data_IF_597577866467
#
_entry.id   IF_597577866467
#
_cell.length_a   1.000
_cell.length_b   1.000
_cell.length_c   1.000
_cell.angle_alpha   90.00
_cell.angle_beta   90.00
_cell.angle_gamma   90.00
#
_symmetry.space_group_name_H-M   'P 1'
#
loop_
_entity.id
_entity.type
_entity.pdbx_description
1 polymer ?
#
# COMPACT_ATOMS: atom_id res chain seq x y z
N UNK A 1 18.67 -13.65 -15.16
CA UNK A 1 17.50 -13.00 -15.71
C UNK A 1 17.60 -12.60 -16.99
N UNK A 2 16.68 -11.98 -17.41
CA UNK A 2 16.45 -11.80 -19.02
C UNK A 2 16.03 -10.02 -19.16
N UNK A 3 17.67 -9.00 -18.28
CA UNK A 3 17.77 -7.79 -18.24
C UNK A 3 17.70 -7.24 -19.47
N UNK A 4 16.95 -6.19 -20.67
CA UNK A 4 16.85 -5.44 -21.16
C UNK A 4 16.70 -6.27 -22.71
N UNK A 5 16.22 -7.61 -22.19
CA UNK A 5 15.72 -8.66 -23.30
C UNK A 5 17.04 -9.51 -23.87
N UNK A 6 18.36 -8.95 -22.92
CA UNK A 6 19.52 -9.95 -23.43
C UNK A 6 19.33 -11.47 -22.23
N UNK A 7 19.11 -12.63 -23.14
CA UNK A 7 18.96 -13.80 -22.22
C UNK A 7 19.71 -14.75 -21.85
N UNK A 8 19.82 -15.08 -20.97
CA UNK A 8 20.58 -15.78 -20.08
C UNK A 8 21.59 -15.19 -19.58
N UNK A 9 21.23 -13.88 -18.93
CA UNK A 9 22.61 -13.49 -18.14
C UNK A 9 22.39 -13.69 -16.52
N UNK A 10 23.48 -13.35 -15.82
CA UNK A 10 23.92 -14.17 -14.43
C UNK A 10 24.98 -12.68 -14.44
N UNK A 11 24.74 -11.86 -12.97
CA UNK A 11 25.38 -10.99 -12.30
C UNK A 11 26.03 -11.54 -10.62
N UNK A 12 26.89 -10.97 -10.41
CA UNK A 12 27.58 -11.38 -9.16
C UNK A 12 27.39 -10.54 -8.48
N UNK A 13 27.42 -9.98 -7.05
CA UNK A 13 27.76 -9.55 -6.00
C UNK A 13 27.49 -10.38 -4.83
N UNK A 14 27.43 -9.52 -3.36
CA UNK A 14 27.43 -10.01 -2.10
C UNK A 14 25.82 -9.80 -1.33
N UNK A 15 25.85 -9.98 -0.70
CA UNK A 15 24.38 -9.49 0.56
C UNK A 15 25.05 -8.46 1.17
N UNK A 16 24.70 -7.28 0.80
CA UNK A 16 25.01 -6.15 1.62
C UNK A 16 24.34 -5.59 2.46
N UNK A 17 23.40 -6.03 2.84
CA UNK A 17 22.35 -5.78 4.51
C UNK A 17 21.53 -6.96 4.21
N UNK A 18 20.70 -7.28 5.20
CA UNK A 18 19.26 -8.08 5.22
C UNK A 18 18.17 -7.08 6.57
N UNK A 19 17.38 -7.44 5.96
CA UNK A 19 15.80 -6.27 7.12
C UNK A 19 15.65 -4.93 6.46
N UNK A 20 16.04 -5.17 5.39
CA UNK A 20 16.11 -3.59 4.66
C UNK A 20 14.64 -3.17 4.51
N UNK A 21 14.23 -1.88 4.37
CA UNK A 21 13.08 -1.61 4.70
C UNK A 21 13.10 -0.28 3.66
N UNK A 22 12.37 -0.75 2.37
CA UNK A 22 12.88 0.60 1.48
C UNK A 22 11.27 1.66 1.10
N UNK A 23 10.11 1.27 2.06
CA UNK A 23 9.02 1.97 1.54
C UNK A 23 7.70 1.43 0.17
N UNK A 24 8.32 0.32 -0.12
CA UNK A 24 7.86 -0.45 -1.03
C UNK A 24 5.97 -0.90 -0.48
N UNK A 25 6.07 -1.24 0.46
CA UNK A 25 5.42 -2.05 1.62
C UNK A 25 5.30 -2.18 3.29
N UNK A 26 4.24 -2.24 4.02
CA UNK A 26 4.25 -2.68 5.15
C UNK A 26 4.90 -3.59 5.58
N UNK A 27 5.21 -5.07 5.02
CA UNK A 27 5.69 -6.39 5.02
C UNK A 27 7.44 -6.36 4.95
N UNK A 28 7.73 -4.60 3.96
CA UNK A 28 9.19 -4.37 3.47
C UNK A 28 10.32 -5.44 4.72
N UNK A 29 11.01 -6.21 3.63
CA UNK A 29 11.93 -7.33 4.98
C UNK A 29 12.77 -7.51 3.51
N UNK A 30 13.88 -6.77 2.65
CA UNK A 30 14.49 -7.18 1.61
C UNK A 30 15.96 -7.56 2.18
N UNK A 31 16.49 -8.72 1.21
CA UNK A 31 17.81 -8.62 1.26
C UNK A 31 18.19 -7.57 0.31
N UNK A 32 19.49 -6.39 0.41
CA UNK A 32 20.06 -6.03 -0.12
C UNK A 32 21.57 -6.81 -0.70
N UNK A 33 21.57 -6.40 -1.73
CA UNK A 33 23.15 -6.99 -3.19
C UNK A 33 23.12 -5.80 -3.61
N UNK A 34 24.33 -5.89 -4.08
CA UNK A 34 25.25 -4.88 -5.19
C UNK A 34 25.04 -5.59 -6.35
N UNK A 35 24.94 -6.83 -6.58
CA UNK A 35 25.08 -7.31 -7.86
C UNK A 35 23.72 -6.62 -8.76
N UNK A 36 24.12 -7.12 -9.91
CA UNK A 36 23.36 -5.90 -10.98
C UNK A 36 22.61 -7.01 -11.33
N UNK A 37 21.25 -5.95 -10.66
CA UNK A 37 19.92 -5.91 -10.63
C UNK A 37 19.44 -4.83 -11.69
N UNK A 38 18.47 -5.00 -13.27
CA UNK A 38 18.18 -3.91 -13.82
C UNK A 38 16.48 -5.09 -14.17
N UNK A 39 16.21 -3.98 -15.32
CA UNK A 39 14.67 -4.66 -15.43
C UNK A 39 14.69 -5.69 -16.15
N UNK A 40 13.63 -6.84 -16.12
CA UNK A 40 13.96 -8.15 -16.81
C UNK A 40 14.62 -9.34 -15.83
N UNK A 41 15.34 -8.78 -14.31
CA UNK A 41 15.68 -9.73 -13.46
C UNK A 41 14.79 -9.86 -12.13
N UNK A 42 13.58 -8.88 -11.77
CA UNK A 42 12.26 -9.22 -11.08
C UNK A 42 11.64 -10.40 -11.40
N UNK A 43 11.58 -11.34 -10.53
CA UNK A 43 11.18 -12.78 -10.47
C UNK A 43 12.43 -13.70 -10.38
N UNK A 44 13.58 -13.62 -11.29
CA UNK A 44 14.83 -14.25 -10.65
C UNK A 44 15.36 -14.62 -9.66
N UNK A 45 16.03 -15.81 -9.74
CA UNK A 45 16.43 -16.15 -8.31
C UNK A 45 17.78 -15.01 -8.13
N UNK A 46 17.87 -14.84 -6.92
CA UNK A 46 19.36 -14.69 -6.02
C UNK A 46 19.67 -16.21 -5.74
N UNK A 47 20.93 -16.22 -5.99
CA UNK A 47 21.19 -17.92 -5.72
C UNK A 47 22.65 -17.51 -4.37
N UNK A 48 22.87 -18.64 -3.48
CA UNK A 48 24.43 -18.55 -3.32
C UNK A 48 25.18 -19.28 -4.14
N UNK A 49 26.46 -19.34 -3.43
CA UNK A 49 27.70 -20.07 -4.25
C UNK A 49 27.43 -21.54 -4.32
N UNK A 50 26.49 -22.23 -3.26
CA UNK A 50 26.00 -23.70 -3.09
C UNK A 50 25.13 -24.06 -4.32
N UNK A 51 24.50 -22.67 -4.94
CA UNK A 51 23.77 -22.87 -6.00
C UNK A 51 22.28 -23.11 -5.17
N UNK A 52 22.37 -22.38 -3.87
CA UNK A 52 20.83 -22.76 -3.45
C UNK A 52 19.81 -21.19 -3.56
N UNK A 53 18.78 -21.19 -3.85
CA UNK A 53 18.01 -20.07 -4.00
C UNK A 53 17.63 -19.37 -2.23
N UNK A 54 18.33 -17.79 -2.42
CA UNK A 54 18.15 -17.36 -1.34
C UNK A 54 17.13 -16.24 -1.02
N UNK A 55 17.04 -15.72 -2.23
CA UNK A 55 15.78 -14.59 -2.49
C UNK A 55 15.54 -14.53 -3.86
N UNK A 56 14.04 -13.78 -3.95
CA UNK A 56 13.61 -13.64 -5.39
C UNK A 56 13.85 -11.75 -5.84
N UNK A 57 14.35 -11.45 -6.82
CA UNK A 57 14.99 -10.14 -7.42
C UNK A 57 13.51 -9.59 -7.55
N UNK A 58 13.63 -8.69 -6.86
CA UNK A 58 12.26 -7.68 -6.93
C UNK A 58 12.70 -5.98 -7.36
N UNK A 59 13.57 -5.47 -6.55
CA UNK A 59 13.88 -3.79 -7.08
C UNK A 59 15.10 -3.47 -6.81
N UNK A 60 15.28 -2.25 -7.34
CA UNK A 60 16.26 -1.35 -7.34
C UNK A 60 15.97 -0.33 -6.78
N UNK A 61 17.35 0.42 -5.89
CA UNK A 61 17.18 2.10 -5.89
C UNK A 61 17.80 2.26 -7.21
N UNK A 62 17.60 3.36 -7.42
CA UNK A 62 17.77 3.96 -8.87
C UNK A 62 17.15 5.43 -9.08
N UNK A 63 17.57 6.16 -9.32
CA UNK A 63 17.37 7.79 -9.84
C UNK A 63 17.28 8.09 -11.11
N UNK A 64 18.14 6.54 -12.45
CA UNK A 64 18.28 6.61 -13.50
C UNK A 64 17.29 6.00 -14.15
N UNK A 65 17.08 4.87 -13.17
CA UNK A 65 16.07 3.51 -13.74
C UNK A 65 17.07 2.46 -13.81
N UNK A 66 18.40 2.70 -14.15
CA UNK A 66 19.60 1.35 -14.31
C UNK A 66 20.26 0.95 -12.55
N UNK A 67 21.05 0.10 -12.81
CA UNK A 67 21.82 -0.27 -11.66
C UNK A 67 22.58 0.80 -11.00
N UNK A 68 22.69 0.81 -9.92
CA UNK A 68 23.40 1.80 -9.29
C UNK A 68 24.46 1.18 -7.96
N UNK A 69 24.28 -0.28 -8.18
CA UNK A 69 25.22 -1.13 -6.46
C UNK A 69 24.28 -1.40 -5.95
N UNK A 70 22.71 -1.02 -6.00
CA UNK A 70 21.26 -1.14 -4.74
C UNK A 70 20.47 -1.97 -5.43
N UNK A 71 20.68 -3.22 -5.02
CA UNK A 71 19.46 -4.10 -5.95
C UNK A 71 18.42 -4.99 -4.17
N UNK A 72 17.61 -5.43 -4.32
CA UNK A 72 16.88 -5.92 -3.20
C UNK A 72 16.27 -7.29 -3.96
N UNK A 73 16.27 -7.79 -3.32
CA UNK A 73 15.61 -9.37 -3.36
C UNK A 73 14.41 -9.92 -2.47
N UNK A 74 13.17 -10.30 -2.37
CA UNK A 74 12.75 -10.92 -1.46
C UNK A 74 13.28 -12.19 -0.47
N UNK A 75 13.54 -12.24 0.20
CA UNK A 75 13.95 -13.44 1.25
C UNK A 75 13.35 -14.89 0.80
N UNK A 76 14.25 -15.64 0.44
CA UNK A 76 13.50 -17.23 -0.19
C UNK A 76 12.36 -17.94 1.45
N UNK A 77 12.83 -17.17 2.34
CA UNK A 77 11.77 -17.94 3.78
C UNK A 77 10.50 -17.40 3.47
N UNK A 78 10.18 -15.84 3.23
CA UNK A 78 9.17 -15.07 3.00
C UNK A 78 8.38 -15.70 1.69
N UNK A 79 8.95 -16.02 1.00
CA UNK A 79 8.50 -16.21 -0.53
C UNK A 79 7.85 -17.61 -0.60
N UNK A 80 9.00 -18.99 0.41
CA UNK A 80 8.00 -20.22 0.37
C UNK A 80 6.65 -19.96 0.86
N UNK A 81 6.61 -19.01 1.80
CA UNK A 81 5.65 -18.83 2.98
C UNK A 81 4.47 -18.42 2.33
N UNK A 82 4.16 -17.56 1.34
CA UNK A 82 3.65 -16.63 0.51
C UNK A 82 3.46 -18.22 -0.74
N UNK A 83 3.96 -18.06 -1.66
CA UNK A 83 3.81 -19.49 -2.37
C UNK A 83 3.04 -20.82 -2.04
N UNK A 84 3.16 -21.12 -0.81
CA UNK A 84 2.62 -22.44 0.06
C UNK A 84 0.92 -21.80 -0.07
N UNK A 85 0.76 -20.47 0.13
CA UNK A 85 -0.58 -20.11 0.81
C UNK A 85 -1.54 -19.78 -0.82
N UNK A 86 -0.74 -19.47 -1.79
CA UNK A 86 -1.13 -19.32 -3.36
C UNK A 86 -1.58 -20.52 -3.75
N UNK A 87 -0.59 -21.71 -3.42
CA UNK A 87 -0.69 -23.17 -4.10
C UNK A 87 -2.31 -23.91 -3.38
N UNK A 88 -2.33 -23.48 -1.87
CA UNK A 88 -3.59 -23.72 -1.59
C UNK A 88 -4.45 -22.88 -1.44
N UNK A 89 -4.98 -22.02 -1.74
CA UNK A 89 -5.62 -21.12 -1.05
C UNK A 89 -6.00 -20.17 -2.46
N UNK A 90 -5.04 -19.99 -3.55
CA UNK A 90 -5.67 -18.85 -4.48
C UNK A 90 -5.20 -17.98 -3.97
N UNK A 91 -4.95 -17.29 -2.54
CA UNK A 91 -4.66 -16.07 -2.27
C UNK A 91 -3.56 -15.66 -0.78
N UNK A 92 -3.12 -15.10 -0.75
CA UNK A 92 -2.20 -15.09 0.68
C UNK A 92 -3.40 -14.75 1.87
N UNK A 93 -3.50 -14.95 2.72
CA UNK A 93 -4.35 -14.67 4.11
C UNK A 93 -3.26 -14.28 5.01
N UNK A 94 -3.35 -12.88 5.21
CA UNK A 94 -2.98 -12.09 6.34
C UNK A 94 -3.73 -11.36 8.12
N UNK A 95 -2.73 -11.78 9.17
CA UNK A 95 -3.46 -11.08 9.65
C UNK A 95 -3.78 -9.68 10.34
N UNK A 96 -4.67 -9.48 10.71
CA UNK A 96 -4.79 -8.20 11.06
C UNK A 96 -5.00 -7.57 12.58
N UNK A 97 -4.77 -6.39 12.81
CA UNK A 97 -5.28 -5.83 14.32
C UNK A 97 -6.47 -4.71 13.71
N UNK A 98 -5.90 -4.09 12.78
CA UNK A 98 -6.59 -2.76 12.26
C UNK A 98 -5.75 -1.41 13.42
N UNK A 99 -4.85 -1.54 13.37
CA UNK A 99 -3.86 -0.07 14.26
C UNK A 99 -2.83 0.09 13.45
N UNK A 100 -2.56 1.50 13.87
CA UNK A 100 -1.34 2.26 12.95
C UNK A 100 -0.45 2.53 13.93
N UNK A 101 0.96 2.36 13.84
CA UNK A 101 1.76 2.80 14.54
C UNK A 101 3.19 3.22 14.53
N UNK A 102 3.88 4.16 14.97
CA UNK A 102 5.43 4.41 14.91
C UNK A 102 5.82 4.51 15.92
N UNK A 103 7.61 4.84 15.66
CA UNK A 103 8.31 4.15 16.86
C UNK A 103 8.43 5.55 17.47
N UNK A 104 8.21 5.63 19.16
CA UNK A 104 8.73 6.05 20.36
C UNK A 104 9.73 6.46 20.44
N UNK A 105 9.86 7.90 19.92
CA UNK A 105 10.94 9.04 20.03
C UNK A 105 11.72 9.07 21.46
N UNK A 106 13.05 9.64 21.88
CA UNK A 106 13.13 10.02 23.04
C UNK A 106 12.62 10.70 23.49
N UNK A 107 11.80 11.87 23.07
CA UNK A 107 10.98 13.06 23.38
C UNK A 107 9.44 12.65 23.37
N UNK A 108 8.86 11.64 22.77
CA UNK A 108 8.03 11.16 22.74
C UNK A 108 7.83 10.03 24.18
N UNK A 109 9.14 8.98 24.06
CA UNK A 109 9.02 8.56 25.49
C UNK A 109 8.89 9.57 26.83
N UNK A 110 9.61 10.63 27.52
CA UNK A 110 9.81 11.67 28.15
C UNK A 110 7.86 12.49 28.47
N UNK A 111 7.61 12.73 27.22
CA UNK A 111 5.88 13.01 27.40
C UNK A 111 5.08 11.90 27.68
N UNK A 112 5.32 10.71 27.36
CA UNK A 112 4.13 9.78 27.72
C UNK A 112 4.51 9.14 28.99
N UNK A 113 5.96 9.56 30.01
CA UNK A 113 6.26 9.21 31.51
C UNK A 113 6.53 7.75 31.00
N UNK A 114 7.81 7.72 29.72
CA UNK A 114 8.55 5.85 29.68
C UNK A 114 9.69 6.55 30.41
N UNK A 115 10.03 5.22 31.19
CA UNK A 115 11.66 5.61 31.80
C UNK A 115 12.90 5.29 30.90
N UNK A 116 13.45 5.84 31.01
CA UNK A 116 15.05 5.78 29.73
C UNK A 116 15.49 4.48 30.23
N UNK A 117 15.56 3.36 28.98
CA UNK A 117 16.03 2.37 29.05
C UNK A 117 15.11 1.13 28.77
N UNK A 118 13.90 1.01 28.20
CA UNK A 118 12.71 0.85 28.08
C UNK A 118 12.60 0.12 26.53
N UNK A 119 13.58 -0.25 25.79
CA UNK A 119 13.55 -0.74 24.55
C UNK A 119 13.02 0.21 23.68
N UNK A 120 13.16 -0.20 22.29
CA UNK A 120 11.90 0.45 21.23
C UNK A 120 10.35 0.11 21.41
N UNK A 121 9.60 0.63 21.23
CA UNK A 121 8.45 0.79 21.64
C UNK A 121 7.70 1.34 20.04
N UNK A 122 6.26 0.55 19.94
CA UNK A 122 5.58 1.31 19.30
C UNK A 122 4.49 2.02 20.02
N UNK A 123 4.01 3.43 19.15
CA UNK A 123 2.69 3.97 20.07
C UNK A 123 1.81 4.13 18.96
N UNK A 124 0.68 3.66 19.02
CA UNK A 124 -0.86 3.18 18.49
C UNK A 124 -0.75 5.37 17.79
N UNK A 125 -1.30 5.44 16.76
CA UNK A 125 -1.52 6.35 16.56
C UNK A 125 -3.20 6.52 15.81
N UNK A 126 -3.67 5.00 15.10
CA UNK A 126 -4.44 5.04 14.91
C UNK A 126 -5.32 3.76 14.96
N UNK A 127 -6.41 3.83 15.05
CA UNK A 127 -7.37 2.06 15.38
C UNK A 127 -8.54 2.47 14.63
N UNK A 128 -8.49 1.09 13.62
CA UNK A 128 -9.73 1.40 12.84
C UNK A 128 -11.05 0.99 13.30
N UNK A 129 -12.02 1.34 12.84
CA UNK A 129 -13.42 1.06 13.84
C UNK A 129 -13.58 0.13 13.01
N UNK A 130 -14.20 -0.98 14.23
CA UNK A 130 -14.55 -1.94 14.31
C UNK A 130 -13.46 -3.43 13.92
N UNK A 131 -12.16 -2.86 14.29
CA UNK A 131 -10.90 -3.79 14.27
C UNK A 131 -10.56 -4.77 15.67
N UNK A 132 -9.87 -6.22 15.10
CA UNK A 132 -9.98 -6.45 16.45
C UNK A 132 -8.90 -5.92 18.09
N UNK A 133 -8.74 -4.77 17.19
CA UNK A 133 -7.77 -3.67 18.35
C UNK A 133 -8.73 -3.03 18.79
N UNK A 134 -9.66 -2.34 18.56
CA UNK A 134 -10.94 -1.71 19.19
C UNK A 134 -11.52 -2.85 20.04
N UNK A 135 -11.75 -4.03 19.11
CA UNK A 135 -12.80 -5.11 20.21
C UNK A 135 -12.02 -5.08 21.87
N UNK A 136 -10.55 -5.34 21.33
CA UNK A 136 -9.81 -5.32 22.80
C UNK A 136 -9.41 -4.14 23.56
N UNK A 137 -10.54 -3.08 23.02
CA UNK A 137 -10.12 -1.63 24.20
C UNK A 137 -9.16 -0.97 23.30
N UNK A 138 -7.87 -1.28 22.89
CA UNK A 138 -6.87 -0.43 22.10
C UNK A 138 -7.01 0.88 21.87
N UNK A 139 -6.48 1.62 22.23
CA UNK A 139 -7.15 3.35 21.69
C UNK A 139 -5.45 3.95 21.27
N UNK A 140 -5.90 4.87 20.44
CA UNK A 140 -4.24 6.02 20.21
C UNK A 140 -3.61 6.14 21.41
N UNK A 141 -2.51 6.17 21.33
CA UNK A 141 -1.53 6.99 22.00
C UNK A 141 -1.48 5.47 23.11
N UNK A 142 -1.95 4.34 23.18
CA UNK A 142 -1.23 3.30 23.78
C UNK A 142 0.27 3.13 23.44
N UNK A 143 0.98 2.41 23.64
CA UNK A 143 2.60 2.03 23.68
C UNK A 143 2.63 0.52 23.82
N UNK A 144 2.99 0.03 22.56
CA UNK A 144 3.21 -1.80 22.29
C UNK A 144 4.46 -1.97 22.62
N UNK A 145 4.54 -2.89 23.81
CA UNK A 145 6.20 -2.86 24.17
C UNK A 145 6.66 -4.52 23.85
N UNK A 146 5.70 -5.39 23.81
CA UNK A 146 5.35 -6.80 23.55
C UNK A 146 4.45 -7.34 22.66
N UNK A 147 4.51 -8.48 21.70
CA UNK A 147 4.13 -9.17 21.24
C UNK A 147 3.83 -10.49 21.46
N UNK A 148 2.95 -11.06 22.09
CA UNK A 148 2.78 -12.59 22.59
C UNK A 148 4.26 -13.17 23.80
N UNK A 149 4.91 -12.07 24.51
CA UNK A 149 5.59 -12.35 25.51
C UNK A 149 7.20 -12.07 24.97
N UNK A 150 7.40 -11.63 23.92
CA UNK A 150 8.55 -11.27 23.02
C UNK A 150 8.41 -10.13 22.93
N UNK A 151 9.56 -9.08 23.03
CA UNK A 151 9.73 -7.49 23.09
C UNK A 151 9.72 -7.06 21.73
N UNK A 152 8.89 -5.71 21.48
CA UNK A 152 8.71 -5.59 20.24
C UNK A 152 9.81 -4.52 19.61
N UNK A 153 11.22 -5.08 19.14
CA UNK A 153 11.87 -4.02 18.62
C UNK A 153 11.96 -2.82 18.02
N UNK A 154 10.92 -2.92 17.39
CA UNK A 154 10.44 -1.52 16.24
C UNK A 154 8.98 -1.05 15.80
N UNK A 155 8.62 -0.73 15.68
CA UNK A 155 7.33 -0.30 15.16
C UNK A 155 6.94 -1.72 13.48
N UNK A 156 8.26 -0.92 13.34
CA UNK A 156 8.20 -1.84 11.76
C UNK A 156 8.29 -3.40 11.52
N UNK A 157 8.45 -3.42 12.49
CA UNK A 157 7.65 -5.33 12.86
C UNK A 157 7.05 -5.84 13.07
N UNK A 158 6.14 -4.69 13.72
CA UNK A 158 4.88 -5.28 14.16
C UNK A 158 3.40 -5.76 13.07
N UNK A 159 3.59 -4.91 11.97
CA UNK A 159 2.71 -4.91 10.48
C UNK A 159 3.18 -6.84 9.97
N UNK A 160 5.07 -7.26 10.24
CA UNK A 160 5.39 -8.74 9.72
C UNK A 160 5.01 -9.60 10.58
N UNK A 161 4.55 -9.51 12.31
CA UNK A 161 4.32 -10.12 13.04
C UNK A 161 2.68 -10.59 13.51
N UNK A 162 1.99 -9.26 12.95
CA UNK A 162 0.71 -9.82 12.78
C UNK A 162 0.34 -10.50 11.70
N UNK A 163 1.20 -10.06 10.44
CA UNK A 163 0.55 -10.68 9.10
C UNK A 163 0.96 -12.04 8.93
N UNK A 164 2.07 -12.54 9.86
CA UNK A 164 2.23 -13.78 9.93
C UNK A 164 1.08 -14.75 10.77
N UNK A 165 1.03 -14.03 11.95
CA UNK A 165 -0.40 -14.84 12.82
C UNK A 165 -1.72 -14.78 12.07
N UNK A 166 -2.17 -16.03 12.01
CA UNK A 166 -3.07 -17.15 11.47
C UNK A 166 -4.54 -15.78 11.75
N UNK A 167 -5.04 -15.53 11.01
CA UNK A 167 -6.67 -15.49 11.57
C UNK A 167 -7.18 -16.38 12.53
N UNK A 168 -8.07 -15.62 13.26
CA UNK A 168 -8.56 -16.41 14.53
C UNK A 168 -7.82 -16.55 15.83
N UNK A 169 -6.31 -16.66 15.52
CA UNK A 169 -5.68 -17.11 16.61
C UNK A 169 -5.56 -15.57 17.54
N UNK A 170 -5.79 -16.31 18.88
CA UNK A 170 -5.27 -15.50 19.96
C UNK A 170 -3.68 -14.73 20.10
N UNK A 171 -3.41 -13.60 20.60
CA UNK A 171 -2.52 -13.19 20.82
C UNK A 171 -2.66 -12.28 21.82
N UNK A 172 -1.50 -12.05 22.78
CA UNK A 172 -1.14 -10.95 23.66
C UNK A 172 -0.58 -9.62 23.47
N UNK A 173 -1.09 -8.65 23.62
CA UNK A 173 -0.11 -7.06 23.80
C UNK A 173 0.17 -6.70 25.28
N UNK A 174 1.16 -6.35 25.47
CA UNK A 174 1.56 -6.02 26.34
C UNK A 174 1.66 -4.11 25.89
N UNK A 175 1.15 -3.40 26.32
CA UNK A 175 0.32 -2.12 26.36
C UNK A 175 0.92 -1.19 27.44
N UNK A 176 1.88 -0.10 27.84
CA UNK A 176 2.05 1.24 28.78
C UNK A 176 0.91 1.92 28.40
N UNK A 177 -0.30 2.14 28.93
CA UNK A 177 -1.37 3.36 29.23
C UNK A 177 -1.14 3.61 30.20
N UNK A 178 -1.70 5.12 30.65
CA UNK A 178 -1.58 5.67 31.80
C UNK A 178 -0.75 5.15 32.89
N UNK A 179 0.63 5.13 32.84
CA UNK A 179 2.15 4.72 33.43
C UNK A 179 1.54 3.48 34.02
N UNK A 180 0.57 2.87 33.66
CA UNK A 180 0.57 1.33 33.82
C UNK A 180 0.60 0.01 32.87
N UNK A 181 1.37 -0.97 33.10
CA UNK A 181 1.87 -2.03 32.16
C UNK A 181 -0.14 -3.06 31.88
N UNK A 182 -0.32 -3.38 31.00
CA UNK A 182 -1.49 -3.80 31.06
C UNK A 182 -1.53 -5.08 30.06
N UNK A 183 -1.91 -5.94 29.76
CA UNK A 183 -2.06 -7.45 28.84
C UNK A 183 -3.42 -7.35 28.18
N UNK A 184 -3.75 -7.18 26.86
CA UNK A 184 -4.74 -7.14 26.06
C UNK A 184 -4.56 -8.23 25.07
N UNK A 185 -5.55 -9.45 25.44
CA UNK A 185 -5.43 -10.71 24.55
C UNK A 185 -6.55 -9.61 23.33
N UNK A 186 -5.93 -10.15 22.25
CA UNK A 186 -6.73 -9.91 21.01
C UNK A 186 -6.76 -11.00 19.92
N UNK A 187 -7.99 -11.13 19.58
CA UNK A 187 -7.93 -12.31 18.37
C UNK A 187 -7.78 -11.47 17.19
N UNK A 188 -6.90 -12.07 16.54
CA UNK A 188 -6.31 -11.83 15.08
C UNK A 188 -6.92 -11.96 14.30
N UNK A 189 -7.78 -10.79 13.15
CA UNK A 189 -8.31 -10.29 12.17
C UNK A 189 -8.36 -11.51 10.75
N UNK A 190 -8.63 -11.37 9.92
CA UNK A 190 -7.82 -11.22 8.53
C UNK A 190 -8.26 -9.75 8.18
N UNK A 191 -6.58 -9.55 7.64
CA UNK A 191 -6.72 -8.19 6.92
C UNK A 191 -7.81 -8.46 5.43
N UNK A 192 -8.64 -7.51 6.17
CA UNK A 192 -9.57 -7.48 5.15
C UNK A 192 -8.48 -7.13 3.19
N UNK A 193 -9.17 -8.09 2.48
CA UNK A 193 -8.99 -7.91 1.44
C UNK A 193 -8.96 -6.17 1.33
N UNK A 194 -7.98 -5.55 0.98
CA UNK A 194 -8.04 -4.97 -0.06
C UNK A 194 -8.65 -5.31 -0.79
N UNK A 195 -9.34 -5.83 -1.11
CA UNK A 195 -10.48 -5.71 -2.25
C UNK A 195 -9.68 -4.34 -2.54
N UNK A 196 -8.45 -4.18 -3.46
CA UNK A 196 -8.69 -3.20 -4.16
C UNK A 196 -10.28 -2.98 -4.34
N UNK A 197 -10.28 -1.80 -3.71
CA UNK A 197 -11.40 -0.97 -4.20
C UNK A 197 -10.75 -0.10 -5.68
N UNK A 198 -11.03 -1.41 -6.43
CA UNK A 198 -11.41 -1.72 -7.27
C UNK A 198 -13.38 -1.99 -7.09
N UNK A 199 -13.07 -0.46 -5.89
CA UNK A 199 -14.73 -0.42 -5.69
C UNK A 199 -15.46 -1.07 -6.85
N UNK A 200 -16.26 -1.71 -6.18
CA UNK A 200 -17.12 -2.21 -7.67
C UNK A 200 -17.31 -0.89 -8.00
N UNK A 201 -16.42 -0.21 -8.31
CA UNK A 201 -16.81 0.65 -9.65
C UNK A 201 -18.44 0.20 -10.71
N UNK A 202 -19.36 -0.14 -9.66
CA UNK A 202 -20.67 -0.36 -10.12
C UNK A 202 -20.54 1.29 -11.28
N UNK A 203 -19.34 1.47 -11.56
CA UNK A 203 -19.19 2.31 -12.62
C UNK A 203 -19.10 1.12 -14.05
N UNK A 204 -20.69 0.62 -14.32
CA UNK A 204 -20.84 0.38 -15.36
C UNK A 204 -20.03 1.07 -16.52
N UNK A 205 -18.60 0.82 -17.59
CA UNK A 205 -18.11 1.82 -18.22
C UNK A 205 -19.05 3.09 -18.57
N UNK A 206 -18.16 4.27 -17.94
CA UNK A 206 -18.88 5.91 -18.29
C UNK A 206 -19.16 5.62 -19.83
N UNK A 207 -20.18 6.46 -20.49
CA UNK A 207 -20.59 6.68 -21.44
C UNK A 207 -18.88 7.53 -22.26
N UNK A 208 -18.23 8.67 -21.29
CA UNK A 208 -17.17 8.66 -21.19
C UNK A 208 -15.80 7.44 -21.79
N UNK A 209 -16.33 6.68 -21.18
CA UNK A 209 -14.97 5.83 -21.38
C UNK A 209 -13.76 5.76 -20.68
N UNK A 210 -14.19 6.57 -19.41
CA UNK A 210 -13.44 6.94 -18.00
C UNK A 210 -14.37 5.45 -17.13
N UNK A 211 -13.41 4.39 -15.96
CA UNK A 211 -13.46 3.94 -14.78
C UNK A 211 -12.90 5.53 -13.36
N UNK A 212 -13.98 5.73 -12.72
CA UNK A 212 -13.32 6.31 -11.60
C UNK A 212 -13.81 5.74 -10.12
N UNK A 213 -13.00 6.25 -9.22
CA UNK A 213 -13.55 5.84 -7.74
C UNK A 213 -12.73 7.07 -6.78
N UNK A 214 -14.10 7.24 -5.90
CA UNK A 214 -13.95 8.13 -5.09
C UNK A 214 -12.31 8.47 -4.57
N UNK A 215 -12.14 9.61 -4.49
CA UNK A 215 -10.68 9.77 -3.88
C UNK A 215 -10.62 9.84 -2.62
N UNK A 216 -9.08 8.78 -1.87
CA UNK A 216 -9.55 8.30 -0.26
C UNK A 216 -8.26 9.23 0.13
N UNK A 217 -8.19 9.27 1.23
CA UNK A 217 -7.09 9.83 1.89
C UNK A 217 -5.88 9.15 1.34
N UNK A 218 -5.94 8.42 1.36
CA UNK A 218 -4.93 7.20 0.86
C UNK A 218 -4.51 7.67 -0.78
N UNK A 219 -5.30 7.48 -1.68
CA UNK A 219 -5.06 8.17 -2.78
C UNK A 219 -4.73 9.39 -3.10
N UNK A 220 -5.50 10.42 -2.10
CA UNK A 220 -4.80 11.55 -2.58
C UNK A 220 -3.48 11.61 -1.80
N UNK A 221 -2.87 11.02 -0.86
CA UNK A 221 -1.25 11.11 -0.14
C UNK A 221 -0.31 10.55 -1.53
N UNK A 222 -1.29 9.02 -1.99
CA UNK A 222 -0.56 8.32 -2.93
C UNK A 222 -0.10 9.30 -4.59
N UNK A 223 -0.93 10.13 -4.50
CA UNK A 223 -1.17 11.13 -6.07
C UNK A 223 -0.66 12.69 -5.89
N UNK A 224 -0.11 12.94 -4.68
CA UNK A 224 0.37 14.83 -4.05
C UNK A 224 -1.06 15.33 -4.44
N UNK A 225 -2.41 14.48 -3.99
CA UNK A 225 -3.54 15.69 -4.09
C UNK A 225 -3.89 16.43 -2.78
N UNK A 226 -4.00 17.80 -2.98
CA UNK A 226 -4.35 18.48 -1.92
C UNK A 226 -5.81 18.74 -0.86
N UNK A 227 -6.23 17.43 -1.22
CA UNK A 227 -7.37 17.64 -1.11
C UNK A 227 -8.25 16.22 -1.85
N UNK A 228 -9.02 15.85 -0.72
CA UNK A 228 -9.89 14.40 -0.91
C UNK A 228 -11.39 14.43 -2.03
N UNK A 229 -11.51 16.28 -2.33
CA UNK A 229 -13.02 15.69 -3.22
C UNK A 229 -12.67 15.46 -4.18
N UNK A 230 -13.73 15.01 -4.82
CA UNK A 230 -13.32 14.84 -6.09
C UNK A 230 -13.46 13.15 -6.52
N UNK A 231 -13.92 12.72 -7.94
CA UNK A 231 -13.82 11.04 -8.13
C UNK A 231 -12.27 11.09 -9.29
N UNK A 232 -11.14 9.91 -9.22
CA UNK A 232 -9.94 9.74 -9.82
C UNK A 232 -10.34 8.83 -10.71
N UNK A 233 -9.19 9.40 -11.70
CA UNK A 233 -9.39 8.39 -13.03
C UNK A 233 -9.10 7.06 -13.02
N UNK A 234 -8.94 5.92 -12.44
CA UNK A 234 -8.16 4.40 -12.61
C UNK A 234 -7.95 4.11 -13.92
N UNK A 235 -8.96 4.26 -14.77
CA UNK A 235 -8.75 3.31 -16.33
C UNK A 235 -9.36 4.62 -17.23
N UNK A 236 -8.74 4.99 -18.49
CA UNK A 236 -9.35 5.51 -19.38
C UNK A 236 -9.05 4.18 -20.95
N UNK A 237 -10.19 3.91 -21.70
CA UNK A 237 -10.67 3.09 -22.65
C UNK A 237 -9.99 3.73 -23.60
N UNK A 238 -9.16 2.96 -23.99
CA UNK A 238 -8.52 3.51 -26.17
C UNK A 238 -9.31 3.62 -26.95
N UNK A 239 -9.38 5.19 -27.40
CA UNK A 239 -10.54 5.65 -28.51
C UNK A 239 -11.62 6.05 -27.89
N UNK A 240 -11.96 5.79 -26.55
CA UNK A 240 -13.14 6.53 -25.78
C UNK A 240 -12.87 8.12 -26.12
N UNK A 241 -14.25 8.77 -26.12
CA UNK A 241 -14.05 10.66 -25.57
C UNK A 241 -13.13 10.94 -24.76
N UNK A 242 -13.22 10.28 -23.68
CA UNK A 242 -12.02 10.35 -22.76
C UNK A 242 -10.76 10.51 -22.84
N UNK A 243 -10.17 9.33 -23.67
CA UNK A 243 -8.78 9.48 -24.35
C UNK A 243 -8.61 10.23 -25.08
N UNK A 244 -9.66 10.55 -26.36
CA UNK A 244 -9.48 11.79 -27.79
C UNK A 244 -9.50 13.10 -27.14
N UNK A 245 -10.03 13.20 -25.64
CA UNK A 245 -9.70 14.75 -25.04
C UNK A 245 -8.70 14.41 -24.50
N UNK A 246 -7.66 13.69 -24.24
CA UNK A 246 -6.13 13.44 -23.16
C UNK A 246 -6.42 13.38 -22.07
N UNK A 247 -7.44 13.05 -21.32
CA UNK A 247 -8.21 12.20 -19.86
C UNK A 247 -6.68 10.72 -19.76
N UNK A 248 -6.34 11.03 -18.59
CA UNK A 248 -5.31 10.32 -18.29
C UNK A 248 -5.82 9.46 -16.57
N UNK A 249 -5.10 8.20 -16.63
CA UNK A 249 -5.13 7.67 -15.33
C UNK A 249 -4.68 8.35 -14.54
N UNK A 250 -4.74 8.96 -13.08
CA UNK A 250 -4.54 9.76 -12.47
C UNK A 250 -5.44 11.01 -12.45
N UNK A 251 -5.56 11.20 -13.21
CA UNK A 251 -6.61 12.37 -12.87
C UNK A 251 -7.80 12.59 -11.88
N UNK A 252 -8.04 13.99 -11.37
CA UNK A 252 -8.60 14.04 -10.60
C UNK A 252 -9.94 14.99 -11.18
N UNK A 253 -11.48 14.53 -11.47
CA UNK A 253 -12.21 15.30 -12.04
C UNK A 253 -13.05 16.08 -11.02
N UNK A 254 -13.00 17.02 -10.98
CA UNK A 254 -13.74 18.23 -10.07
C UNK A 254 -15.20 18.46 -9.82
N UNK A 255 -15.77 18.86 -11.34
CA UNK A 255 -16.87 19.11 -11.94
C UNK A 255 -17.02 18.88 -12.88
N UNK A 256 -18.20 18.63 -13.62
CA UNK A 256 -18.95 17.87 -14.66
C UNK A 256 -19.88 18.86 -15.37
N UNK A 257 -19.77 20.08 -16.26
CA UNK A 257 -20.68 21.37 -16.55
C UNK A 257 -20.91 22.07 -14.96
N UNK A 258 -19.76 22.57 -14.62
CA UNK A 258 -19.83 23.10 -13.43
C UNK A 258 -20.30 22.86 -12.35
N UNK A 259 -20.71 21.52 -12.14
CA UNK A 259 -21.77 21.50 -11.23
C UNK A 259 -20.42 19.88 -10.27
N UNK A 260 -20.28 20.16 -8.71
CA UNK A 260 -19.39 19.42 -7.99
C UNK A 260 -19.17 18.13 -8.11
N UNK A 261 -18.37 17.34 -7.84
CA UNK A 261 -18.74 15.79 -8.19
C UNK A 261 -17.60 15.24 -6.89
N UNK A 262 -18.39 14.58 -5.74
CA UNK A 262 -17.80 14.09 -4.68
C UNK A 262 -17.67 12.84 -4.57
N UNK A 263 -18.72 11.99 -5.28
CA UNK A 263 -18.70 10.41 -5.49
C UNK A 263 -18.75 9.87 -7.14
N UNK A 264 -18.75 8.93 -6.97
CA UNK A 264 -19.16 8.21 -8.31
C UNK A 264 -20.77 8.22 -8.84
N UNK A 265 -21.16 8.57 -7.74
CA UNK A 265 -22.83 8.65 -8.06
C UNK A 265 -23.15 10.06 -8.61
N UNK A 266 -22.64 10.76 -8.02
CA UNK A 266 -22.18 12.24 -8.82
C UNK A 266 -22.04 13.06 -10.30
N UNK A 267 -20.90 11.48 -10.54
CA UNK A 267 -20.71 12.07 -11.48
C UNK A 267 -21.25 11.34 -12.65
N UNK A 268 -21.57 9.96 -12.01
CA UNK A 268 -22.75 9.33 -13.52
C UNK A 268 -23.94 9.95 -13.83
N UNK A 269 -24.12 10.57 -12.19
CA UNK A 269 -25.74 11.08 -12.74
C UNK A 269 -25.53 12.38 -13.36
N UNK A 270 -24.12 13.09 -13.29
CA UNK A 270 -23.93 14.36 -14.10
C UNK A 270 -23.46 14.40 -15.41
N UNK A 271 -23.06 13.06 -16.04
CA UNK A 271 -22.50 12.76 -16.67
C UNK A 271 -23.90 12.24 -17.49
N UNK A 272 -24.95 11.62 -17.31
CA UNK A 272 -26.37 11.06 -17.41
C UNK A 272 -27.26 12.56 -17.84
N UNK A 273 -27.20 13.57 -17.30
CA UNK A 273 -28.02 14.62 -17.13
C UNK A 273 -27.85 15.60 -18.43
N UNK A 274 -27.16 15.20 -19.76
CA UNK A 274 -26.53 15.52 -20.55
C UNK A 274 -27.20 14.89 -21.64
N UNK A 275 -27.44 15.51 -22.75
CA UNK A 275 -28.53 14.51 -23.48
C UNK A 275 -27.25 14.11 -24.65
N UNK A 276 -27.55 13.15 -25.57
CA UNK A 276 -27.29 12.58 -26.23
C UNK A 276 -25.84 13.61 -27.37
N UNK A 277 -25.18 13.28 -27.47
CA UNK A 277 -24.41 14.30 -28.49
C UNK A 277 -23.72 15.67 -28.01
N UNK A 278 -24.56 15.85 -26.74
CA UNK A 278 -23.47 17.73 -25.94
C UNK A 278 -22.66 17.16 -26.20
N UNK A 279 -21.86 18.72 -25.66
CA UNK A 279 -20.37 18.64 -25.39
C UNK A 279 -20.67 18.23 -23.69
N UNK A 280 -19.42 17.55 -22.64
CA UNK A 280 -20.03 18.13 -21.61
C UNK A 280 -18.20 18.52 -21.16
N UNK A 281 -18.38 19.87 -20.23
CA UNK A 281 -17.45 20.19 -19.56
C UNK A 281 -16.98 19.62 -18.45
N UNK A 282 -15.17 19.67 -18.27
CA UNK A 282 -14.75 18.55 -17.07
C UNK A 282 -13.35 19.40 -16.56
N UNK A 283 -13.95 19.89 -14.82
CA UNK A 283 -13.06 20.77 -14.73
C UNK A 283 -12.08 19.33 -13.66
N UNK A 284 -10.83 19.31 -14.28
CA UNK A 284 -10.33 17.97 -13.87
C UNK A 284 -8.56 18.23 -13.24
N UNK A 285 -8.40 18.16 -11.98
CA UNK A 285 -7.25 18.36 -11.42
C UNK A 285 -5.89 16.76 -11.81
N UNK A 286 -5.01 17.41 -12.44
CA UNK A 286 -3.55 16.90 -12.50
C UNK A 286 -2.58 17.31 -12.35
N UNK A 287 -2.44 16.57 -11.45
CA UNK A 287 -1.28 17.31 -10.43
C UNK A 287 -1.68 18.39 -9.60
N UNK A 288 -0.74 19.57 -9.55
CA UNK A 288 -1.04 20.82 -9.04
C UNK A 288 -2.12 21.43 -9.82
N UNK A 289 -2.17 21.22 -11.35
CA UNK A 289 -2.29 22.23 -12.20
C UNK A 289 -4.76 21.38 -12.13
N UNK A 290 -4.88 22.69 -12.71
CA UNK A 290 -6.64 22.61 -12.64
C UNK A 290 -6.81 22.63 -14.43
N UNK A 291 -7.49 22.00 -15.36
CA UNK A 291 -7.98 21.78 -16.81
C UNK A 291 -9.24 21.94 -16.89
N UNK A 292 -9.48 22.67 -17.84
CA UNK A 292 -10.78 21.99 -18.41
C UNK A 292 -10.48 21.14 -19.80
N UNK A 293 -11.18 19.99 -19.75
CA UNK A 293 -11.74 19.12 -20.85
C UNK A 293 -13.38 19.00 -21.51
N UNK A 294 -12.92 19.02 -22.84
CA UNK A 294 -14.85 19.46 -23.32
C UNK A 294 -14.54 18.19 -24.07
N UNK A 295 -15.60 16.85 -23.81
CA UNK A 295 -15.73 15.90 -24.45
C UNK A 295 -17.31 15.97 -25.39
N UNK A 296 -17.14 15.12 -26.36
CA UNK A 296 -18.44 14.99 -27.09
C UNK A 296 -18.63 13.48 -26.54
N UNK A 297 -20.02 13.27 -26.05
CA UNK A 297 -20.71 11.93 -25.52
C UNK A 297 -20.93 11.32 -27.04
N UNK A 298 -20.54 9.63 -26.84
CA UNK A 298 -21.04 8.78 -27.87
C UNK A 298 -22.55 9.00 -28.12
N UNK A 299 -23.08 9.00 -29.06
CA UNK A 299 -24.21 8.46 -29.23
C UNK A 299 -24.54 7.30 -29.44
#
# INVERSE_FOLDING_TARGET
>A
GNPFGLELTVTAGIVSAKGRVIGAGPYDNFIQTDASINPGNSGGPLINVQGEVVGVNTAIFSQSGGNIGIGFAIPVDLAKKIVDQLRKNGRVVRGWLGIRAQDVTPQLAASLGLTRGTGVMAVVTEVADNSPAAEAGIKPGDVIREFNGKPLPKSQDLPSLVADTPPGQRITLKIFREKLERIFPVKVGELPEEREVVAQAEGKDSELGVRVQKVTPELSRRHGLSSTKGVIVVEVKPGSPADQAGIEAGDVIREVNQRPVNTVKDFENSVRQGKKGDRLLLLVQRGDNAVFFALKRKG
#
